data_IF_142624582736
#
_entry.id   IF_142624582736
#
_cell.length_a   1.000
_cell.length_b   1.000
_cell.length_c   1.000
_cell.angle_alpha   90.00
_cell.angle_beta   90.00
_cell.angle_gamma   90.00
#
_symmetry.space_group_name_H-M   'P 1'
#
loop_
_entity.id
_entity.type
_entity.pdbx_description
1 polymer ?
#
# COMPACT_ATOMS: atom_id res chain seq x y z
N UNK A 1 3.87 37.44 -18.29
CA UNK A 1 3.18 36.10 -17.70
C UNK A 1 4.23 35.05 -17.36
N UNK A 2 3.73 34.62 -15.65
CA UNK A 2 5.19 33.44 -15.16
C UNK A 2 4.05 32.34 -15.70
N UNK A 3 5.44 31.80 -16.41
CA UNK A 3 5.21 30.10 -17.19
C UNK A 3 4.72 29.72 -15.83
N UNK A 4 3.50 29.01 -15.34
CA UNK A 4 3.80 27.47 -13.93
C UNK A 4 4.52 26.42 -15.30
N UNK A 5 5.38 26.27 -14.66
CA UNK A 5 6.29 24.94 -15.34
C UNK A 5 5.19 23.80 -14.33
N UNK A 6 4.49 22.29 -15.71
CA UNK A 6 3.47 21.79 -15.49
C UNK A 6 4.27 21.21 -14.38
N UNK A 7 3.76 20.49 -13.21
CA UNK A 7 4.26 19.59 -12.02
C UNK A 7 4.25 18.17 -12.54
N UNK A 8 5.62 18.06 -12.06
CA UNK A 8 6.21 16.74 -12.21
C UNK A 8 5.75 15.81 -11.74
N UNK A 9 4.25 15.32 -12.12
CA UNK A 9 4.04 13.70 -12.03
C UNK A 9 4.64 12.72 -11.40
N UNK A 10 6.12 12.70 -12.08
CA UNK A 10 7.36 11.61 -11.39
C UNK A 10 7.61 11.59 -10.33
N UNK A 11 8.11 13.13 -9.92
CA UNK A 11 8.94 14.01 -8.48
C UNK A 11 7.49 14.01 -7.56
N UNK A 12 5.88 13.57 -7.81
CA UNK A 12 4.86 12.92 -6.74
C UNK A 12 5.07 11.83 -6.32
N UNK A 13 5.00 11.09 -7.47
CA UNK A 13 5.19 9.55 -7.39
C UNK A 13 6.22 8.92 -6.87
N UNK A 14 7.55 9.44 -6.95
CA UNK A 14 9.16 9.35 -6.25
C UNK A 14 8.99 9.98 -4.52
N UNK A 15 7.85 10.88 -4.45
CA UNK A 15 7.74 11.41 -3.04
C UNK A 15 7.21 10.70 -1.98
N UNK A 16 6.11 10.08 -2.90
CA UNK A 16 5.01 9.02 -2.28
C UNK A 16 5.46 7.72 -1.89
N UNK A 17 6.62 7.27 -3.19
CA UNK A 17 7.48 6.01 -2.80
C UNK A 17 8.14 6.74 -1.52
N UNK A 18 8.72 7.67 -1.67
CA UNK A 18 9.75 7.67 -0.56
C UNK A 18 8.87 7.94 0.44
N UNK A 19 8.07 8.18 0.87
CA UNK A 19 6.80 8.62 2.25
C UNK A 19 6.91 7.16 2.83
N UNK A 20 6.37 6.14 1.71
CA UNK A 20 5.83 4.71 1.93
C UNK A 20 7.29 4.05 2.34
N UNK A 21 8.10 4.55 1.78
CA UNK A 21 9.69 3.99 1.84
C UNK A 21 9.99 4.26 3.16
N UNK A 22 9.78 5.36 3.64
CA UNK A 22 10.64 6.25 4.56
C UNK A 22 9.51 5.93 6.33
N UNK A 23 8.35 5.54 5.88
CA UNK A 23 7.37 5.20 7.19
C UNK A 23 7.21 3.80 6.87
N UNK A 24 7.99 2.73 6.01
CA UNK A 24 8.23 1.42 6.28
C UNK A 24 9.79 1.55 6.66
N UNK A 25 10.14 2.20 6.61
CA UNK A 25 11.91 2.25 7.37
C UNK A 25 11.98 2.81 9.03
N UNK A 26 10.91 3.80 9.07
CA UNK A 26 10.51 4.07 10.34
C UNK A 26 9.83 3.24 11.35
N UNK A 27 9.06 2.49 10.74
CA UNK A 27 8.03 1.42 11.72
C UNK A 27 8.53 0.00 11.95
N UNK A 28 9.35 -0.23 10.82
CA UNK A 28 9.82 -1.72 10.81
C UNK A 28 11.29 -1.77 11.07
N UNK A 29 12.26 -0.06 11.10
CA UNK A 29 12.92 0.15 12.21
C UNK A 29 13.02 0.64 13.85
N UNK A 30 11.69 0.45 13.75
CA UNK A 30 11.19 1.40 15.32
C UNK A 30 10.50 -0.06 16.06
N UNK A 31 10.46 -0.77 15.03
CA UNK A 31 9.32 -2.69 15.76
C UNK A 31 10.59 -2.65 16.79
N UNK A 32 9.97 -2.70 17.74
CA UNK A 32 10.52 -3.31 19.01
C UNK A 32 10.42 -4.76 18.19
N UNK A 33 11.20 -5.62 17.39
CA UNK A 33 11.23 -7.24 17.50
C UNK A 33 11.67 -8.02 19.13
N UNK A 34 10.51 -8.00 19.67
CA UNK A 34 10.55 -8.78 20.74
C UNK A 34 11.21 -10.14 20.24
N UNK A 35 12.17 -10.75 20.99
CA UNK A 35 12.27 -11.77 21.28
C UNK A 35 11.23 -12.85 21.93
N UNK A 36 10.93 -13.96 21.04
CA UNK A 36 10.10 -14.77 21.45
C UNK A 36 9.79 -15.53 22.93
N UNK A 37 11.02 -14.90 23.50
CA UNK A 37 11.02 -15.39 24.89
C UNK A 37 10.67 -14.65 25.88
N UNK A 38 9.65 -13.79 25.73
CA UNK A 38 8.68 -13.49 26.76
C UNK A 38 7.24 -13.72 26.72
N UNK A 39 7.00 -14.55 27.84
CA UNK A 39 5.82 -15.49 28.23
C UNK A 39 4.43 -14.42 27.87
N UNK A 40 3.72 -15.10 27.37
CA UNK A 40 2.45 -15.02 27.70
C UNK A 40 2.21 -13.38 27.24
N UNK A 41 1.93 -12.50 26.16
CA UNK A 41 1.76 -10.90 25.40
C UNK A 41 0.21 -11.35 26.33
N UNK A 42 -0.35 -10.38 27.50
CA UNK A 42 -1.51 -10.40 27.68
C UNK A 42 -2.26 -9.68 27.07
N UNK A 43 -3.25 -10.35 25.99
CA UNK A 43 -3.51 -8.95 25.31
C UNK A 43 -4.80 -7.94 25.64
N UNK A 44 -4.23 -6.83 26.18
CA UNK A 44 -4.09 -5.43 26.34
C UNK A 44 -5.14 -4.62 25.67
N UNK A 45 -6.02 -4.07 25.49
CA UNK A 45 -7.02 -3.29 24.55
C UNK A 45 -5.42 -1.78 24.18
N UNK A 46 -5.15 -1.34 24.89
CA UNK A 46 -4.49 -0.95 24.76
C UNK A 46 -3.14 -0.78 23.54
N UNK A 47 -2.88 -2.03 23.30
CA UNK A 47 -1.99 -2.61 21.96
C UNK A 47 -2.39 -2.41 20.76
N UNK A 48 -4.03 -2.89 20.90
CA UNK A 48 -4.43 -2.72 19.42
C UNK A 48 -4.58 -1.97 18.43
N UNK A 49 -4.27 -0.94 18.80
CA UNK A 49 -4.30 0.10 18.12
C UNK A 49 -2.50 0.19 17.33
N UNK A 50 -1.39 -0.33 18.43
CA UNK A 50 0.13 0.03 17.51
C UNK A 50 -0.13 -1.35 16.68
N UNK A 51 -0.93 -2.67 16.92
CA UNK A 51 -1.06 -3.73 15.95
C UNK A 51 -1.44 -3.67 15.25
N UNK A 52 -2.59 -2.55 15.22
CA UNK A 52 -3.49 -2.32 14.04
C UNK A 52 -2.34 -1.77 12.95
N UNK A 53 -1.38 -0.72 13.47
CA UNK A 53 -0.57 0.35 12.22
C UNK A 53 0.61 -0.55 12.10
N UNK A 54 1.41 -1.52 12.58
CA UNK A 54 2.13 -2.65 11.88
C UNK A 54 1.63 -3.42 10.97
N UNK A 55 -0.14 -3.74 11.18
CA UNK A 55 -0.52 -4.42 9.84
C UNK A 55 -0.45 -3.78 9.18
N UNK A 56 -1.12 -2.38 9.18
CA UNK A 56 -1.74 -1.47 7.84
C UNK A 56 0.05 -0.92 7.37
N UNK A 57 0.58 -1.06 8.00
CA UNK A 57 2.02 -0.67 7.55
C UNK A 57 2.45 -1.67 6.29
N UNK A 58 2.81 -3.19 7.22
CA UNK A 58 2.99 -4.75 5.99
C UNK A 58 2.18 -4.49 4.79
N UNK A 59 0.55 -3.80 4.65
CA UNK A 59 -0.06 -4.13 3.93
C UNK A 59 0.37 -2.64 2.97
N UNK A 60 0.62 -1.97 3.49
CA UNK A 60 0.81 -0.75 2.70
C UNK A 60 2.10 -0.49 1.62
N UNK A 61 2.77 -0.84 2.55
CA UNK A 61 4.29 -1.00 1.69
C UNK A 61 4.20 -1.83 0.89
N UNK A 62 3.87 -3.51 1.27
CA UNK A 62 3.72 -4.07 0.51
C UNK A 62 3.16 -3.60 -1.27
N UNK A 63 1.67 -3.22 -1.01
CA UNK A 63 0.87 -2.55 -1.89
C UNK A 63 1.29 -1.52 -3.27
N UNK A 64 2.57 -0.91 -2.28
CA UNK A 64 3.40 0.14 -2.96
C UNK A 64 4.75 -0.46 -4.07
N UNK A 65 5.61 -1.54 -3.18
CA UNK A 65 6.05 -2.52 -4.31
C UNK A 65 5.42 -3.21 -4.95
N UNK A 66 4.10 -3.31 -4.77
CA UNK A 66 2.90 -4.39 -5.91
C UNK A 66 3.22 -3.46 -6.75
N UNK A 67 2.41 -1.76 -6.77
CA UNK A 67 2.36 -1.80 -7.84
C UNK A 67 3.83 -1.16 -8.31
N UNK A 68 4.62 -1.00 -7.70
CA UNK A 68 5.77 -0.12 -8.46
C UNK A 68 6.30 -1.06 -9.55
N UNK A 69 6.35 -2.37 -8.91
CA UNK A 69 6.31 -3.41 -9.79
C UNK A 69 6.00 -4.14 -10.85
N UNK A 70 4.40 -3.80 -10.78
CA UNK A 70 3.58 -4.81 -11.81
C UNK A 70 3.00 -3.52 -12.74
N UNK A 71 3.57 -2.01 -12.62
CA UNK A 71 3.06 -1.53 -14.14
C UNK A 71 4.52 -1.37 -14.77
N UNK A 72 5.73 -1.40 -14.49
CA UNK A 72 6.67 -2.06 -16.03
C UNK A 72 6.81 -3.14 -16.28
N UNK A 73 6.13 -4.19 -15.55
CA UNK A 73 6.15 -5.54 -15.62
C UNK A 73 5.32 -6.08 -16.69
N UNK A 74 3.99 -5.18 -16.36
CA UNK A 74 2.84 -4.81 -17.44
C UNK A 74 2.70 -4.60 -18.43
N UNK A 75 3.53 -3.01 -18.26
CA UNK A 75 3.56 -2.52 -19.77
C UNK A 75 4.95 -3.30 -20.29
N UNK A 76 6.09 -3.73 -20.30
CA UNK A 76 6.81 -4.65 -20.71
C UNK A 76 5.92 -5.81 -21.63
N UNK A 77 4.98 -6.39 -21.16
CA UNK A 77 4.55 -8.05 -21.41
C UNK A 77 3.26 -7.01 -22.68
N UNK A 78 2.81 -6.10 -22.35
CA UNK A 78 1.94 -5.28 -23.55
C UNK A 78 2.67 -5.13 -24.49
N UNK A 79 4.22 -4.32 -24.52
CA UNK A 79 5.11 -3.61 -25.79
C UNK A 79 6.06 -4.47 -26.43
N UNK A 80 6.28 -5.73 -25.63
CA UNK A 80 7.16 -6.80 -26.34
C UNK A 80 6.29 -8.34 -26.35
N UNK A 81 6.65 -8.77 -27.29
CA UNK A 81 5.92 -10.29 -27.90
C UNK A 81 6.77 -11.13 -27.07
N UNK A 82 8.51 -11.42 -27.35
CA UNK A 82 8.87 -11.82 -26.61
C UNK A 82 8.65 -11.57 -24.81
N UNK A 83 8.73 -10.74 -24.38
CA UNK A 83 8.15 -10.39 -22.83
C UNK A 83 7.27 -10.80 -22.48
N UNK A 84 5.87 -10.55 -23.62
CA UNK A 84 4.60 -11.46 -23.43
C UNK A 84 4.71 -12.63 -23.04
N UNK A 85 5.13 -13.40 -23.88
CA UNK A 85 5.75 -15.02 -24.07
C UNK A 85 6.23 -15.43 -22.94
N UNK A 86 7.18 -14.66 -22.17
CA UNK A 86 7.66 -15.42 -20.66
C UNK A 86 6.67 -14.61 -20.07
N UNK A 87 6.23 -13.63 -19.72
CA UNK A 87 6.15 -13.07 -18.53
C UNK A 87 4.58 -13.23 -17.99
N UNK A 88 3.66 -13.81 -18.84
CA UNK A 88 2.03 -14.01 -18.67
C UNK A 88 2.29 -15.74 -18.29
N UNK A 89 2.84 -16.51 -18.95
CA UNK A 89 3.08 -17.77 -18.31
C UNK A 89 3.33 -18.04 -17.04
N UNK A 90 4.71 -17.10 -16.80
CA UNK A 90 4.98 -16.86 -15.38
C UNK A 90 4.41 -16.18 -14.17
N UNK A 91 3.88 -15.27 -14.89
CA UNK A 91 2.61 -15.28 -13.41
C UNK A 91 1.69 -15.92 -14.00
N UNK A 92 1.05 -16.61 -14.55
CA UNK A 92 0.30 -17.72 -14.36
C UNK A 92 0.39 -19.13 -13.90
N UNK A 93 1.62 -19.49 -13.70
CA UNK A 93 2.42 -20.43 -12.93
C UNK A 93 2.08 -20.26 -11.47
N UNK A 94 2.76 -18.82 -11.45
CA UNK A 94 3.14 -18.12 -9.91
C UNK A 94 1.84 -17.96 -8.77
N UNK A 95 0.81 -17.53 -9.95
CA UNK A 95 -0.34 -17.39 -9.24
C UNK A 95 -1.35 -18.51 -9.00
N UNK A 96 -1.18 -19.75 -9.54
CA UNK A 96 -1.91 -21.00 -9.44
C UNK A 96 -1.56 -21.43 -7.87
N UNK A 97 -0.08 -21.43 -7.56
CA UNK A 97 0.35 -21.77 -6.45
C UNK A 97 -0.02 -21.55 -5.20
N UNK A 98 -1.18 -22.25 -4.28
CA UNK A 98 -1.24 -21.55 -3.24
C UNK A 98 -0.36 -20.53 -2.41
N UNK A 99 -0.64 -19.58 -1.78
CA UNK A 99 0.12 -19.30 -0.94
C UNK A 99 0.58 -19.41 0.09
N UNK A 100 -0.02 -20.62 1.26
CA UNK A 100 0.73 -21.43 2.22
C UNK A 100 1.88 -22.34 1.50
N UNK A 101 1.57 -22.51 0.53
CA UNK A 101 2.56 -23.40 0.02
C UNK A 101 4.02 -22.53 0.14
N UNK A 102 4.24 -21.61 -0.10
CA UNK A 102 5.51 -20.54 -0.46
C UNK A 102 5.91 -19.94 0.69
N UNK A 103 4.54 -20.34 1.76
CA UNK A 103 4.69 -19.82 3.36
C UNK A 103 6.61 -20.41 3.98
N UNK A 104 6.64 -21.58 4.29
CA UNK A 104 8.09 -22.38 4.45
C UNK A 104 8.74 -22.34 3.96
N UNK A 105 9.62 -22.00 2.54
CA UNK A 105 10.13 -21.56 1.50
C UNK A 105 10.57 -19.87 2.36
N UNK A 106 9.52 -19.15 1.89
CA UNK A 106 9.97 -17.66 1.89
C UNK A 106 10.38 -17.51 3.38
N UNK A 107 9.81 -18.34 4.32
CA UNK A 107 10.15 -18.11 5.79
C UNK A 107 11.93 -18.46 6.48
N UNK A 108 11.92 -19.99 5.40
CA UNK A 108 13.30 -20.46 5.59
C UNK A 108 14.39 -19.57 4.89
N UNK A 109 13.85 -18.96 3.83
CA UNK A 109 14.58 -18.29 3.08
C UNK A 109 15.19 -17.20 3.40
N UNK A 110 14.44 -16.22 3.52
CA UNK A 110 14.61 -15.18 4.52
C UNK A 110 15.22 -14.90 5.40
N UNK A 111 14.90 -15.87 6.88
CA UNK A 111 15.74 -16.13 7.73
C UNK A 111 17.04 -16.33 7.83
N UNK A 112 17.33 -17.13 6.89
CA UNK A 112 18.60 -17.65 6.48
C UNK A 112 19.45 -16.82 5.72
N UNK A 113 18.91 -15.85 4.90
CA UNK A 113 19.39 -14.61 4.25
C UNK A 113 20.12 -13.55 5.57
N UNK A 114 19.10 -13.41 6.49
CA UNK A 114 19.43 -12.46 7.43
C UNK A 114 19.90 -12.90 8.52
N UNK A 115 20.42 -14.05 8.56
CA UNK A 115 21.34 -14.47 9.66
C UNK A 115 20.36 -15.05 10.82
N UNK A 116 19.01 -15.25 11.18
CA UNK A 116 18.29 -15.89 11.96
C UNK A 116 17.23 -14.72 12.65
N UNK A 117 17.74 -13.09 11.74
CA UNK A 117 17.00 -11.78 12.41
C UNK A 117 15.31 -12.02 12.45
N UNK A 118 14.94 -11.08 13.24
CA UNK A 118 13.48 -10.54 12.78
C UNK A 118 12.94 -10.44 11.90
N UNK A 119 13.79 -9.46 11.51
CA UNK A 119 13.96 -8.47 9.85
C UNK A 119 13.77 -9.36 9.03
N UNK A 120 14.36 -10.80 9.31
CA UNK A 120 13.97 -11.83 8.09
C UNK A 120 12.80 -12.53 8.15
N UNK A 121 12.27 -12.50 9.34
CA UNK A 121 10.35 -13.08 9.37
C UNK A 121 9.76 -11.77 8.75
N UNK A 122 10.18 -10.62 8.94
CA UNK A 122 9.55 -9.58 8.58
C UNK A 122 9.16 -9.31 6.84
N UNK A 123 10.49 -9.66 6.27
CA UNK A 123 10.57 -9.72 5.02
C UNK A 123 9.67 -11.10 3.99
N UNK A 124 9.67 -12.38 4.82
CA UNK A 124 8.95 -12.98 4.52
C UNK A 124 7.44 -13.10 4.30
N UNK A 125 7.04 -11.97 5.80
CA UNK A 125 5.55 -11.86 5.59
C UNK A 125 5.76 -10.27 4.40
N UNK A 126 6.52 -9.76 3.98
CA UNK A 126 6.13 -8.65 2.81
C UNK A 126 6.18 -9.58 1.78
N UNK A 127 7.22 -10.27 1.36
CA UNK A 127 7.18 -11.44 0.26
C UNK A 127 5.90 -11.88 0.15
N UNK A 128 5.48 -12.53 1.33
CA UNK A 128 3.90 -13.56 1.06
C UNK A 128 2.92 -12.79 0.86
N UNK A 129 2.99 -11.92 1.54
CA UNK A 129 1.51 -10.53 1.06
C UNK A 129 2.08 -9.83 -0.38
N UNK A 130 3.01 -9.85 -0.92
CA UNK A 130 4.05 -9.50 -1.96
C UNK A 130 2.66 -9.95 -3.48
N UNK A 131 3.11 -11.74 -2.84
CA UNK A 131 2.75 -12.55 -3.67
C UNK A 131 1.31 -12.49 -4.06
N UNK A 132 0.11 -12.14 -3.07
CA UNK A 132 -0.96 -12.29 -3.27
C UNK A 132 -1.61 -10.91 -4.24
N UNK A 133 -0.64 -10.24 -4.06
CA UNK A 133 -1.11 -8.64 -4.98
C UNK A 133 -0.70 -8.61 -6.42
N UNK A 134 0.70 -8.76 -6.20
CA UNK A 134 1.68 -8.45 -7.22
C UNK A 134 1.03 -8.83 -8.60
N UNK A 135 0.68 -10.23 -9.13
CA UNK A 135 0.09 -11.04 -10.05
C UNK A 135 -0.69 -10.21 -10.38
N UNK A 136 -2.10 -10.11 -10.03
CA UNK A 136 -3.06 -9.60 -10.38
C UNK A 136 -2.98 -7.79 -10.45
N UNK A 137 -2.27 -6.97 -9.93
CA UNK A 137 -1.81 -5.91 -10.77
C UNK A 137 -1.03 -5.68 -11.81
N UNK A 138 -0.18 -7.11 -12.05
CA UNK A 138 0.67 -6.64 -12.98
C UNK A 138 -0.56 -7.20 -14.49
N UNK A 139 -1.05 -8.41 -14.30
CA UNK A 139 -2.28 -8.71 -15.18
C UNK A 139 -3.44 -7.28 -15.68
N UNK A 140 -3.98 -6.68 -14.65
CA UNK A 140 -4.66 -5.22 -14.84
C UNK A 140 -4.21 -3.94 -15.55
N UNK A 141 -2.58 -4.04 -15.26
CA UNK A 141 -2.31 -3.29 -15.93
C UNK A 141 -1.73 -3.75 -17.65
N UNK A 142 -1.77 -5.04 -17.42
CA UNK A 142 -1.47 -5.79 -18.74
C UNK A 142 -2.97 -5.59 -19.71
N UNK A 143 -3.66 -6.24 -19.24
CA UNK A 143 -4.60 -6.09 -20.01
C UNK A 143 -5.15 -4.56 -20.51
N UNK A 144 -5.43 -3.67 -19.86
CA UNK A 144 -5.35 -2.31 -19.58
C UNK A 144 -4.51 -1.37 -21.06
N UNK A 145 -3.43 -2.37 -21.06
CA UNK A 145 -2.76 -1.49 -22.15
C UNK A 145 -3.10 -2.23 -23.51
N UNK A 146 -3.48 -3.31 -23.83
CA UNK A 146 -3.52 -4.22 -24.81
C UNK A 146 -5.15 -3.86 -25.08
N UNK A 147 -5.91 -3.21 -24.26
CA UNK A 147 -7.21 -2.62 -24.79
C UNK A 147 -7.56 -1.15 -25.55
N UNK A 148 -6.04 -0.78 -25.71
CA UNK A 148 -5.79 0.89 -26.22
C UNK A 148 -6.16 0.34 -27.55
N UNK A 149 -7.26 1.06 -28.27
CA UNK A 149 -7.97 0.87 -29.68
C UNK A 149 -6.22 1.32 -31.03
N UNK A 150 -6.98 0.66 -31.82
CA UNK A 150 -5.28 0.99 -33.17
C UNK A 150 -5.23 2.76 -33.15
N UNK A 151 -6.13 3.03 -33.54
CA UNK A 151 -6.36 4.49 -33.64
C UNK A 151 -5.93 5.38 -32.86
N UNK A 152 -6.05 5.30 -31.47
CA UNK A 152 -5.48 6.01 -30.70
C UNK A 152 -3.80 6.19 -30.61
N UNK A 153 -3.10 4.58 -30.92
CA UNK A 153 -2.01 4.54 -31.03
C UNK A 153 -1.57 4.91 -32.10
N UNK A 154 -2.09 4.88 -33.38
CA UNK A 154 -1.56 5.40 -34.45
C UNK A 154 -1.40 7.17 -34.21
N UNK A 155 -2.70 7.20 -33.72
CA UNK A 155 -2.65 9.06 -33.64
C UNK A 155 -1.69 9.80 -32.90
N UNK A 156 -1.65 8.77 -31.90
CA UNK A 156 -0.31 9.31 -30.93
C UNK A 156 1.19 9.41 -31.02
N UNK A 157 1.32 8.09 -32.44
CA UNK A 157 2.68 8.43 -32.98
C UNK A 157 2.58 9.00 -34.39
N UNK A 158 1.75 9.69 -34.69
CA UNK A 158 1.51 10.92 -35.67
C UNK A 158 1.94 12.05 -35.21
N UNK A 159 1.21 12.55 -34.11
CA UNK A 159 1.45 13.29 -32.83
C UNK A 159 2.95 13.90 -32.76
N UNK A 160 3.99 12.17 -32.44
CA UNK A 160 5.30 12.04 -32.32
C UNK A 160 4.82 12.39 -30.24
N UNK A 161 3.97 11.90 -29.51
CA UNK A 161 4.17 11.37 -28.50
C UNK A 161 4.93 10.68 -28.05
N UNK A 162 6.13 10.79 -27.41
CA UNK A 162 7.36 10.01 -27.44
C UNK A 162 7.57 10.33 -25.79
N UNK A 163 8.50 9.10 -24.85
CA UNK A 163 9.02 8.90 -23.69
C UNK A 163 7.71 9.79 -22.57
N UNK A 164 8.12 10.62 -21.63
CA UNK A 164 7.26 10.80 -20.81
C UNK A 164 5.65 11.62 -21.22
N UNK A 165 5.40 11.99 -22.55
CA UNK A 165 4.35 12.68 -23.34
C UNK A 165 3.44 12.08 -23.52
N UNK A 166 4.09 10.77 -24.01
CA UNK A 166 3.35 9.31 -24.38
C UNK A 166 2.43 8.72 -22.66
N UNK A 167 3.45 8.72 -21.95
CA UNK A 167 3.35 8.24 -20.40
C UNK A 167 1.93 8.87 -19.87
N UNK A 168 1.84 10.29 -19.84
CA UNK A 168 1.18 11.07 -19.37
C UNK A 168 -0.32 11.41 -19.79
N UNK A 169 0.01 10.89 -21.01
CA UNK A 169 -1.00 11.66 -22.14
C UNK A 169 -1.81 10.23 -22.87
N UNK A 170 -1.57 9.32 -22.96
CA UNK A 170 -1.67 7.83 -23.22
C UNK A 170 -1.60 6.91 -22.22
N UNK A 171 -0.79 6.13 -21.45
CA UNK A 171 -0.82 5.22 -20.87
C UNK A 171 -1.28 5.21 -19.62
N UNK A 172 -1.07 6.51 -19.12
CA UNK A 172 -1.28 6.42 -17.59
C UNK A 172 -3.01 6.83 -17.54
N UNK A 173 -3.61 7.24 -18.14
CA UNK A 173 -5.14 7.63 -18.34
C UNK A 173 -5.55 6.05 -18.57
N UNK A 174 -5.34 5.04 -19.02
CA UNK A 174 -5.99 3.59 -19.68
C UNK A 174 -5.28 2.98 -18.67
N UNK A 175 -4.38 3.11 -17.91
CA UNK A 175 -3.81 2.33 -16.76
C UNK A 175 -4.31 2.64 -14.92
N UNK A 176 -4.47 3.97 -14.87
CA UNK A 176 -5.35 3.76 -13.84
C UNK A 176 -6.30 3.83 -13.36
N UNK A 177 -7.22 3.61 -14.19
CA UNK A 177 -8.37 3.00 -13.43
C UNK A 177 -8.48 1.44 -13.22
N UNK A 178 -7.71 0.91 -14.54
CA UNK A 178 -7.67 -0.61 -14.29
C UNK A 178 -6.61 -1.06 -12.79
N UNK A 179 -5.68 -0.28 -12.84
CA UNK A 179 -5.00 -0.28 -11.23
C UNK A 179 -5.34 -0.12 -10.21
N UNK A 180 -6.50 0.72 -10.19
CA UNK A 180 -7.24 1.06 -9.18
C UNK A 180 -8.00 -0.03 -8.35
N UNK A 181 -8.65 -0.21 -9.41
CA UNK A 181 -9.60 -1.58 -9.18
C UNK A 181 -8.98 -3.02 -8.85
N UNK A 182 -7.90 -2.75 -9.55
CA UNK A 182 -6.94 -4.02 -8.57
C UNK A 182 -6.53 -3.91 -7.85
N UNK A 183 -5.83 -2.61 -7.59
CA UNK A 183 -5.13 -2.37 -6.26
C UNK A 183 -6.43 -2.85 -5.10
N UNK A 184 -7.89 -2.38 -5.24
CA UNK A 184 -8.79 -2.85 -4.72
C UNK A 184 -9.19 -4.18 -4.31
N UNK A 185 -8.97 -4.96 -5.25
CA UNK A 185 -9.09 -6.56 -5.15
C UNK A 185 -7.90 -7.22 -4.58
N UNK A 186 -6.92 -6.30 -5.04
CA UNK A 186 -5.46 -6.86 -4.65
C UNK A 186 -5.64 -6.60 -2.82
N UNK A 187 -5.61 -5.55 -2.46
CA UNK A 187 -5.71 -5.10 -1.04
C UNK A 187 -6.76 -5.89 -0.16
N UNK A 188 -7.84 -6.58 -0.21
CA UNK A 188 -8.85 -7.33 -0.12
C UNK A 188 -7.77 -8.66 0.02
N UNK A 189 -7.71 -9.02 -0.80
CA UNK A 189 -6.62 -10.40 -0.47
C UNK A 189 -5.40 -10.19 0.20
N UNK A 190 -4.77 -8.94 0.20
CA UNK A 190 -3.39 -8.95 1.26
C UNK A 190 -4.20 -8.72 2.50
N UNK A 191 -5.42 -8.96 3.18
CA UNK A 191 -5.26 -8.80 4.49
C UNK A 191 -5.30 -10.29 4.55
N UNK A 192 -6.12 -11.29 4.27
CA UNK A 192 -5.93 -12.74 4.03
C UNK A 192 -4.49 -13.25 4.53
N UNK A 193 -3.82 -12.87 3.41
CA UNK A 193 -2.29 -13.38 3.97
C UNK A 193 -1.45 -12.43 4.70
N UNK A 194 -1.94 -11.51 4.70
CA UNK A 194 -1.25 -10.27 6.61
C UNK A 194 -1.29 -11.13 7.40
N UNK A 195 -3.06 -11.56 7.86
CA UNK A 195 -3.47 -12.19 9.36
C UNK A 195 -2.63 -13.68 8.87
N UNK A 196 -3.03 -14.27 8.12
CA UNK A 196 -2.10 -15.76 7.93
C UNK A 196 -0.44 -15.85 8.04
N UNK A 197 0.35 -14.56 7.84
CA UNK A 197 1.31 -14.23 7.63
C UNK A 197 1.75 -13.80 9.82
N UNK A 198 1.07 -12.90 10.11
CA UNK A 198 1.14 -12.69 11.24
C UNK A 198 0.46 -14.24 12.40
N UNK A 199 0.08 -14.91 11.99
CA UNK A 199 -0.49 -15.61 12.95
C UNK A 199 0.47 -17.19 12.60
N UNK A 200 0.53 -17.32 11.34
CA UNK A 200 1.71 -18.48 11.40
C UNK A 200 3.04 -18.39 11.73
N UNK A 201 3.37 -17.17 11.77
CA UNK A 201 4.75 -16.82 11.87
C UNK A 201 5.56 -17.19 13.78
N UNK A 202 3.65 -17.29 14.31
CA UNK A 202 3.51 -17.43 15.61
C UNK A 202 4.36 -19.17 16.13
N UNK A 203 4.39 -20.00 14.66
CA UNK A 203 4.88 -21.07 14.94
C UNK A 203 6.22 -21.81 15.55
N UNK A 204 7.40 -22.98 14.28
CA UNK A 204 8.03 -22.78 14.28
C UNK A 204 9.67 -22.23 13.91
N UNK A 205 9.02 -20.98 13.10
CA UNK A 205 10.19 -20.06 13.76
C UNK A 205 10.04 -19.33 14.92
N UNK A 206 10.95 -19.13 15.80
CA UNK A 206 10.55 -18.68 17.63
C UNK A 206 10.79 -17.28 17.24
N UNK A 207 9.85 -16.81 16.30
CA UNK A 207 9.70 -15.13 16.33
C UNK A 207 7.88 -14.68 15.80
N UNK A 208 7.26 -13.98 16.56
CA UNK A 208 6.23 -13.36 16.78
C UNK A 208 5.91 -12.24 16.03
N UNK A 209 5.09 -12.35 14.65
CA UNK A 209 5.14 -11.09 14.33
C UNK A 209 3.93 -10.47 14.83
N UNK A 210 4.26 -9.42 15.32
CA UNK A 210 2.95 -8.54 16.40
C UNK A 210 2.54 -7.51 14.90
N UNK A 211 0.75 -8.23 15.24
CA UNK A 211 0.05 -7.25 14.19
C UNK A 211 -1.60 -7.49 14.97
N UNK A 212 -1.93 -7.55 14.37
CA UNK A 212 -3.52 -7.74 14.14
C UNK A 212 -4.09 -9.37 14.33
N UNK A 213 -3.39 -9.89 13.39
CA UNK A 213 -3.90 -11.36 13.17
C UNK A 213 -3.17 -12.33 14.21
N UNK A 214 -2.07 -11.79 14.86
CA UNK A 214 -1.24 -12.31 15.72
C UNK A 214 -2.13 -12.02 17.09
N UNK A 215 -2.49 -10.82 17.12
CA UNK A 215 -3.47 -10.31 18.83
C UNK A 215 -4.60 -11.58 18.59
N UNK A 216 -5.43 -11.51 17.13
CA UNK A 216 -7.03 -12.27 17.17
C UNK A 216 -6.66 -13.73 17.84
N UNK A 217 -5.40 -14.41 17.33
CA UNK A 217 -4.89 -15.79 17.58
C UNK A 217 -4.89 -15.84 18.98
N UNK A 218 -3.66 -14.78 19.83
CA UNK A 218 -3.35 -14.91 21.18
C UNK A 218 -4.78 -14.68 22.06
N UNK A 219 -5.84 -13.48 21.60
CA UNK A 219 -7.40 -13.19 21.99
C UNK A 219 -7.99 -14.71 22.48
N UNK A 220 -8.14 -15.55 20.91
CA UNK A 220 -8.69 -16.78 20.48
C UNK A 220 -8.16 -17.48 21.61
N UNK A 221 -7.24 -18.03 21.62
CA UNK A 221 -6.52 -19.07 22.86
C UNK A 221 -6.28 -18.84 24.09
N UNK A 222 -6.80 -17.63 24.49
CA UNK A 222 -6.57 -16.90 26.00
C UNK A 222 -7.94 -17.16 26.35
N UNK A 223 -9.36 -17.63 25.24
CA UNK A 223 -10.46 -17.76 25.41
C UNK A 223 -11.15 -16.17 26.01
N UNK A 224 -10.67 -15.43 25.20
CA UNK A 224 -10.88 -13.93 25.79
C UNK A 224 -11.84 -13.10 24.54
N UNK A 225 -13.18 -13.93 24.65
CA UNK A 225 -14.30 -13.53 23.89
C UNK A 225 -14.51 -12.11 23.80
N UNK A 226 -14.40 -11.10 24.86
CA UNK A 226 -14.35 -9.76 24.86
C UNK A 226 -13.15 -8.68 23.89
N UNK A 227 -11.85 -9.40 23.89
CA UNK A 227 -10.98 -9.17 22.95
C UNK A 227 -11.08 -9.87 21.72
N UNK A 228 -11.42 -10.80 21.46
CA UNK A 228 -11.60 -11.48 20.20
C UNK A 228 -12.70 -10.85 19.25
N UNK A 229 -13.91 -10.52 19.80
CA UNK A 229 -15.11 -9.80 19.54
C UNK A 229 -14.29 -8.06 19.26
N UNK A 230 -13.43 -7.59 20.07
CA UNK A 230 -13.10 -6.15 19.46
C UNK A 230 -12.44 -6.27 18.23
N UNK A 231 -11.18 -7.24 18.28
CA UNK A 231 -10.43 -7.13 17.04
C UNK A 231 -11.24 -7.73 15.78
N UNK A 232 -12.02 -8.16 16.06
CA UNK A 232 -13.28 -8.57 14.89
C UNK A 232 -13.83 -7.32 14.53
N UNK A 233 -14.01 -6.70 15.35
CA UNK A 233 -14.76 -5.05 14.93
C UNK A 233 -13.67 -3.97 14.59
N UNK A 234 -12.96 -3.98 15.00
CA UNK A 234 -11.31 -3.10 14.37
C UNK A 234 -10.80 -3.60 13.01
N UNK A 235 -10.85 -4.86 12.57
CA UNK A 235 -10.89 -5.40 11.25
C UNK A 235 -11.59 -4.79 10.54
N UNK A 236 -13.14 -5.06 10.77
CA UNK A 236 -13.64 -4.87 9.76
C UNK A 236 -14.23 -3.37 10.32
N UNK A 237 -13.71 -2.31 10.55
CA UNK A 237 -14.11 -0.73 11.07
C UNK A 237 -13.09 -0.47 9.86
N UNK A 238 -11.71 -1.14 10.00
CA UNK A 238 -10.65 -1.02 9.09
C UNK A 238 -10.90 -1.35 7.99
N UNK A 239 -11.04 -2.21 7.49
CA UNK A 239 -11.72 -2.73 6.22
C UNK A 239 -12.19 -1.87 5.44
N UNK A 240 -13.40 -1.66 5.86
CA UNK A 240 -14.47 -0.55 5.54
C UNK A 240 -13.84 1.10 5.37
N UNK A 241 -13.39 1.30 6.19
CA UNK A 241 -12.73 2.59 7.17
C UNK A 241 -11.88 2.96 5.41
N UNK A 242 -10.89 1.60 5.29
CA UNK A 242 -9.92 1.81 3.69
C UNK A 242 -10.43 1.62 2.58
N UNK A 243 -11.40 0.96 2.55
CA UNK A 243 -12.60 1.02 1.45
C UNK A 243 -12.98 2.37 0.99
N UNK A 244 -13.39 3.53 2.29
CA UNK A 244 -14.52 4.44 2.00
C UNK A 244 -13.30 5.63 1.83
N UNK A 245 -11.97 5.69 2.86
CA UNK A 245 -11.47 6.55 2.86
C UNK A 245 -10.40 6.89 1.50
N UNK A 246 -9.86 5.54 1.21
CA UNK A 246 -8.82 5.74 0.00
C UNK A 246 -9.40 5.27 -1.23
N UNK A 247 -10.38 4.13 -1.44
CA UNK A 247 -10.68 3.25 -2.63
C UNK A 247 -11.58 4.65 -3.43
N UNK A 248 -12.56 4.91 -2.09
CA UNK A 248 -13.60 5.26 -2.61
C UNK A 248 -13.24 6.88 -3.47
N UNK A 249 -12.72 7.45 -3.02
CA UNK A 249 -12.39 8.84 -3.37
C UNK A 249 -11.54 8.56 -5.07
N UNK A 250 -10.64 7.65 -4.87
CA UNK A 250 -9.68 7.46 -5.83
C UNK A 250 -11.08 6.92 -7.28
N UNK A 251 -11.15 6.00 -6.87
CA UNK A 251 -12.35 5.62 -7.61
C UNK A 251 -12.77 6.61 -8.66
N UNK A 252 -13.70 7.37 -7.79
CA UNK A 252 -14.33 9.08 -8.57
C UNK A 252 -13.73 9.36 -9.38
N UNK A 253 -12.40 9.63 -8.79
CA UNK A 253 -10.79 10.67 -9.61
C UNK A 253 -10.61 9.85 -10.85
N UNK A 254 -10.70 8.63 -10.89
CA UNK A 254 -10.71 7.69 -11.96
C UNK A 254 -11.47 7.76 -13.32
N UNK A 255 -12.86 7.76 -12.62
CA UNK A 255 -13.94 8.06 -13.65
C UNK A 255 -13.60 9.12 -14.64
N UNK A 256 -12.58 9.95 -14.48
CA UNK A 256 -12.33 11.13 -15.93
C UNK A 256 -11.67 10.33 -16.49
N UNK A 257 -10.67 9.40 -16.70
CA UNK A 257 -9.87 8.71 -17.27
C UNK A 257 -10.59 7.36 -18.59
N UNK A 258 -11.84 7.21 -18.14
CA UNK A 258 -12.61 6.49 -18.84
C UNK A 258 -12.86 6.93 -20.20
N UNK A 259 -12.09 6.13 -20.95
CA UNK A 259 -12.29 6.61 -22.90
C UNK A 259 -13.48 6.17 -23.60
N UNK A 260 -14.40 6.39 -22.95
CA UNK A 260 -16.28 5.47 -23.31
C UNK A 260 -16.49 6.94 -24.54
N UNK A 261 -16.47 5.97 -25.53
CA UNK A 261 -17.02 7.14 -26.43
C UNK A 261 -18.37 8.22 -26.41
N UNK A 262 -18.43 9.42 -26.47
CA UNK A 262 -19.32 10.47 -26.05
C UNK A 262 -20.18 9.86 -26.37
N UNK A 263 -21.69 9.62 -25.35
CA UNK A 263 -22.81 9.10 -25.64
C UNK A 263 -23.32 8.80 -24.15
N UNK A 264 -23.19 8.64 -23.08
CA UNK A 264 -24.06 8.97 -21.54
C UNK A 264 -23.38 9.10 -20.64
N UNK A 265 -24.20 9.89 -20.22
CA UNK A 265 -23.80 11.00 -18.94
C UNK A 265 -22.86 9.93 -17.31
N UNK A 266 -22.16 11.03 -16.95
CA UNK A 266 -21.61 10.45 -16.26
C UNK A 266 -22.24 9.46 -14.79
N UNK A 267 -22.22 8.45 -14.75
CA UNK A 267 -23.31 7.74 -13.87
C UNK A 267 -22.39 8.04 -12.08
N UNK A 268 -23.60 9.18 -11.86
CA UNK A 268 -22.95 9.66 -10.22
C UNK A 268 -23.13 8.99 -9.45
N UNK A 269 -22.41 7.85 -8.71
CA UNK A 269 -22.82 7.28 -7.51
C UNK A 269 -24.07 7.44 -6.69
N UNK A 270 -24.65 6.44 -6.45
CA UNK A 270 -25.69 7.12 -5.39
C UNK A 270 -25.52 7.37 -4.24
N UNK A 271 -24.77 6.63 -3.69
CA UNK A 271 -24.04 6.27 -2.65
C UNK A 271 -23.15 7.39 -2.16
N UNK A 272 -22.46 8.08 -2.82
CA UNK A 272 -21.85 9.38 -2.25
C UNK A 272 -22.66 10.41 -2.21
N UNK A 273 -24.02 10.50 -3.22
CA UNK A 273 -24.68 11.46 -2.52
C UNK A 273 -25.52 11.11 -1.23
N UNK A 274 -25.75 10.23 -0.48
CA UNK A 274 -26.02 9.81 0.52
C UNK A 274 -25.12 10.01 1.63
N UNK A 275 -23.76 9.70 1.75
CA UNK A 275 -22.27 9.58 2.95
C UNK A 275 -22.72 11.36 2.49
N UNK A 276 -22.23 12.18 1.47
CA UNK A 276 -22.16 13.81 1.27
C UNK A 276 -23.36 14.21 2.00
N UNK A 277 -24.42 13.86 2.43
CA UNK A 277 -25.71 14.49 2.95
C UNK A 277 -25.61 14.16 4.87
N UNK A 278 -24.99 12.87 5.30
CA UNK A 278 -24.47 12.63 6.14
C UNK A 278 -24.07 13.60 7.47
N UNK A 279 -24.79 14.69 8.21
CA UNK A 279 -24.01 15.64 9.49
C UNK A 279 -22.73 14.65 9.83
N UNK A 280 -22.74 13.42 10.00
CA UNK A 280 -22.00 12.73 10.99
C UNK A 280 -21.00 12.42 10.45
N UNK A 281 -20.95 11.84 8.66
CA UNK A 281 -19.51 11.60 7.80
C UNK A 281 -18.85 13.22 7.85
N UNK A 282 -19.69 14.29 7.73
CA UNK A 282 -18.99 15.47 7.25
C UNK A 282 -18.17 15.98 9.32
N UNK A 283 -18.90 15.63 10.48
CA UNK A 283 -18.27 15.74 11.74
C UNK A 283 -17.02 14.82 12.15
N UNK A 284 -17.24 13.77 11.64
CA UNK A 284 -16.57 13.31 11.40
C UNK A 284 -15.07 13.33 10.85
N UNK A 285 -14.92 13.62 9.63
CA UNK A 285 -14.23 14.26 8.42
C UNK A 285 -13.53 15.41 9.11
N UNK A 286 -14.26 16.38 9.44
CA UNK A 286 -13.73 17.28 9.93
C UNK A 286 -13.04 17.09 11.76
N UNK A 287 -13.73 16.55 12.34
CA UNK A 287 -13.07 16.50 13.38
C UNK A 287 -12.04 15.60 14.12
N UNK A 288 -11.85 14.52 13.32
CA UNK A 288 -10.50 13.97 12.95
C UNK A 288 -9.34 13.67 12.19
N UNK A 289 -9.72 14.54 10.71
CA UNK A 289 -8.39 15.20 9.93
C UNK A 289 -8.25 15.88 9.86
N UNK A 290 -8.73 17.30 10.18
CA UNK A 290 -8.25 18.79 10.69
C UNK A 290 -7.29 18.98 11.90
N UNK A 291 -7.56 18.51 13.15
CA UNK A 291 -6.54 18.53 14.06
C UNK A 291 -5.50 17.79 14.09
N UNK A 292 -5.66 16.26 13.37
CA UNK A 292 -4.67 15.12 13.23
C UNK A 292 -3.41 16.08 12.40
N UNK A 293 -3.63 16.72 10.97
CA UNK A 293 -3.15 17.21 10.49
C UNK A 293 -2.60 18.52 11.10
N UNK A 294 -3.02 19.48 11.45
CA UNK A 294 -2.76 20.90 12.51
C UNK A 294 -2.10 20.13 13.95
N UNK A 295 -2.12 19.11 14.06
CA UNK A 295 -0.71 18.68 14.96
C UNK A 295 0.26 17.89 14.36
N UNK A 296 0.28 17.10 13.32
CA UNK A 296 1.53 16.66 12.75
C UNK A 296 2.55 18.06 11.87
N UNK A 297 1.51 19.22 11.62
CA UNK A 297 2.06 20.04 11.11
C UNK A 297 2.80 21.39 12.08
N UNK A 298 2.13 20.76 13.22
CA UNK A 298 2.65 21.75 14.69
C UNK A 298 3.93 20.41 14.86
N UNK A 299 4.14 19.57 15.24
CA UNK A 299 5.20 18.63 15.48
C UNK A 299 6.23 18.76 14.41
N UNK A 300 5.87 18.72 13.21
CA UNK A 300 7.04 18.87 12.23
C UNK A 300 7.38 20.22 12.23
N UNK A 301 6.83 21.72 13.03
CA UNK A 301 7.31 23.18 12.57
C UNK A 301 8.26 23.27 13.93
N UNK A 302 7.93 22.35 15.02
CA UNK A 302 8.76 22.29 16.59
C UNK A 302 10.01 21.49 16.12
N UNK A 303 10.19 20.17 15.66
CA UNK A 303 11.21 19.45 15.31
C UNK A 303 12.21 20.31 14.02
N UNK A 304 11.65 21.16 13.20
CA UNK A 304 12.34 22.06 12.02
C UNK A 304 13.11 23.14 13.05
N UNK A 305 12.40 23.38 13.93
CA UNK A 305 13.02 25.07 14.89
C UNK A 305 13.86 24.58 15.67
N UNK A 306 13.31 23.10 16.53
CA UNK A 306 14.96 22.99 17.31
C UNK A 306 15.96 22.31 16.83
N UNK A 307 15.94 21.48 15.29
CA UNK A 307 16.83 20.94 14.00
C UNK A 307 17.41 22.30 13.79
N UNK A 308 16.94 23.26 13.36
CA UNK A 308 17.63 24.79 12.95
C UNK A 308 18.35 25.67 14.14
N UNK A 309 17.96 25.30 15.45
CA UNK A 309 18.65 25.65 16.48
C UNK A 309 19.97 25.08 16.78
N UNK A 310 19.67 23.51 16.92
CA UNK A 310 21.13 23.25 17.23
C UNK A 310 22.07 23.30 15.84
N UNK A 311 21.32 23.32 14.50
CA UNK A 311 22.38 23.62 13.40
C UNK A 311 23.02 24.96 13.58
N UNK A 312 22.36 26.09 13.63
CA UNK A 312 23.18 27.32 14.41
C UNK A 312 23.62 27.23 15.54
N UNK A 313 23.62 26.66 16.52
CA UNK A 313 24.82 26.54 17.75
C UNK A 313 25.93 25.42 17.62
N UNK A 314 25.85 24.85 16.47
CA UNK A 314 26.21 23.93 15.55
C UNK A 314 27.51 24.95 15.26
N UNK A 315 27.44 25.43 14.13
CA UNK A 315 27.78 26.65 13.23
C UNK A 315 28.08 27.84 14.14
N UNK A 316 28.16 27.99 15.32
CA UNK A 316 28.47 28.80 16.00
C UNK A 316 30.13 28.52 16.26
N UNK A 317 30.02 27.27 17.02
CA UNK A 317 31.13 26.80 17.55
C UNK A 317 32.12 26.16 16.43
N UNK A 318 31.75 26.35 15.23
CA UNK A 318 32.62 26.07 14.46
C UNK A 318 33.75 27.14 13.55
N UNK A 319 32.65 28.25 13.60
CA UNK A 319 33.58 29.26 13.35
C UNK A 319 33.63 30.42 13.83
N UNK A 320 33.97 30.13 15.37
CA UNK A 320 34.42 31.28 16.04
C UNK A 320 34.07 32.39 16.41
N UNK A 321 33.20 32.57 16.86
CA UNK A 321 31.99 33.48 17.61
C UNK A 321 31.69 33.74 18.92
#
# INVERSE_FOLDING_TARGET
MPSRTPASYSVDLGLILLLVVLVAALTLGGSSLRPYDSPELDPRPELLPLYLLLSLTRLGVTLAISVLLAVPTGYLAAKSAFARRLILPTLDIFQSVPIVGFFPVAVWGFVRLFGGSAFGVELAAVFLIFTSMFWNLAFGVYESLITVPEELRMAADQFGLRGSLRWSHLILPVVVPSLLYNSLVSWANGWFFLIASEIIAVGPARYTLPGLGSYLAQAVTAGRNDLTMLALAVLLATTIGMHLLLWGPLSIWAERFHLEETGDRPRRPRIARILGRSRLVRSASVGIVTPAAQQALRVSGRVLDFLGRHAAGSAAVLFGL
#
